data_IF_510106979815
#
_entry.id   IF_510106979815
#
_cell.length_a   1.000
_cell.length_b   1.000
_cell.length_c   1.000
_cell.angle_alpha   90.00
_cell.angle_beta   90.00
_cell.angle_gamma   90.00
#
_symmetry.space_group_name_H-M   'P 1'
#
loop_
_entity.id
_entity.type
_entity.pdbx_description
1 polymer ?
#
# COMPACT_ATOMS: atom_id res chain seq x y z
N UNK A 1 -10.65 -4.31 40.74
CA UNK A 1 -9.33 -4.39 39.69
C UNK A 1 -9.00 -3.13 40.12
N UNK A 2 -7.77 -2.39 39.16
CA UNK A 2 -7.03 -0.92 39.17
C UNK A 2 -7.90 -0.68 37.59
N UNK A 3 -8.04 0.50 37.92
CA UNK A 3 -8.60 1.22 36.51
C UNK A 3 -6.62 1.62 35.67
N UNK A 4 -6.99 1.32 34.17
CA UNK A 4 -5.39 2.18 33.73
C UNK A 4 -6.41 2.96 32.93
N UNK A 5 -5.01 4.25 33.51
CA UNK A 5 -5.53 5.24 32.64
C UNK A 5 -4.30 5.69 31.63
N UNK A 6 -3.57 5.05 30.85
CA UNK A 6 -2.44 4.63 29.83
C UNK A 6 -2.83 5.54 28.49
N UNK A 7 -3.85 5.41 28.24
CA UNK A 7 -4.38 6.50 27.17
C UNK A 7 -4.34 7.58 27.25
N UNK A 8 -4.03 8.46 27.89
CA UNK A 8 -3.78 9.57 28.53
C UNK A 8 -2.06 10.23 28.77
N UNK A 9 -1.31 9.17 28.11
CA UNK A 9 -0.07 8.92 28.34
C UNK A 9 0.66 9.87 27.12
N UNK A 10 0.19 9.89 26.12
CA UNK A 10 1.11 10.62 24.84
C UNK A 10 -0.16 11.33 24.11
N UNK A 11 -0.69 12.09 25.31
CA UNK A 11 -1.59 13.45 24.70
C UNK A 11 -0.91 14.38 23.93
N UNK A 12 -1.28 14.69 22.80
CA UNK A 12 -0.53 16.08 21.65
C UNK A 12 -1.37 16.77 21.88
N UNK A 13 -1.45 17.90 22.58
CA UNK A 13 -1.98 19.53 22.59
C UNK A 13 -1.33 20.19 21.80
N UNK A 14 -2.09 20.95 20.76
CA UNK A 14 -1.25 21.96 19.82
C UNK A 14 -1.22 23.81 20.41
N UNK A 15 -2.17 23.45 20.91
CA UNK A 15 -2.34 24.78 21.98
C UNK A 15 -2.10 25.09 23.66
N UNK A 16 -0.78 24.31 23.73
CA UNK A 16 -0.46 24.08 25.16
C UNK A 16 0.40 25.92 25.47
N UNK A 17 -0.70 26.04 26.39
CA UNK A 17 -0.04 27.20 27.16
C UNK A 17 0.76 27.06 27.72
N UNK A 18 1.40 25.87 28.83
CA UNK A 18 2.09 25.63 29.76
C UNK A 18 3.46 25.02 29.53
N UNK A 19 3.58 24.63 28.07
CA UNK A 19 5.28 24.73 27.38
C UNK A 19 5.89 25.13 27.94
N UNK A 20 7.17 24.67 28.90
CA UNK A 20 8.31 25.35 29.59
C UNK A 20 9.23 25.44 28.28
N UNK A 21 9.69 26.45 27.95
CA UNK A 21 10.87 26.68 27.28
C UNK A 21 11.69 27.46 27.67
N UNK A 22 12.71 27.11 27.07
CA UNK A 22 14.30 27.79 27.63
C UNK A 22 14.06 29.45 27.52
N UNK A 23 14.90 29.62 28.68
CA UNK A 23 14.67 31.85 28.84
C UNK A 23 15.72 32.30 27.49
N UNK A 24 15.63 31.84 26.17
CA UNK A 24 16.43 32.56 25.26
C UNK A 24 15.96 31.89 24.06
N UNK A 25 14.13 31.79 23.89
CA UNK A 25 13.65 31.05 23.36
C UNK A 25 12.00 31.55 23.75
N UNK A 26 11.46 32.56 22.43
CA UNK A 26 10.06 33.59 22.53
C UNK A 26 9.20 32.00 22.77
N UNK A 27 8.02 31.58 23.83
CA UNK A 27 7.35 30.99 23.76
C UNK A 27 6.10 31.08 22.66
N UNK A 28 5.86 32.14 22.57
CA UNK A 28 4.63 32.63 21.49
C UNK A 28 5.57 31.65 19.87
N UNK A 29 6.60 32.16 19.77
CA UNK A 29 6.53 31.31 18.01
C UNK A 29 7.30 30.21 18.03
N UNK A 30 7.94 29.54 19.45
CA UNK A 30 7.67 27.98 19.52
C UNK A 30 6.62 27.63 19.92
N UNK A 31 5.58 27.91 19.89
CA UNK A 31 4.26 26.91 20.28
C UNK A 31 3.71 27.11 18.70
N UNK A 32 3.74 28.42 17.74
CA UNK A 32 3.52 28.06 16.81
C UNK A 32 4.36 27.32 15.93
N UNK A 33 5.38 27.08 15.96
CA UNK A 33 6.29 26.10 15.58
C UNK A 33 6.44 25.06 15.81
N UNK A 34 5.48 24.82 16.57
CA UNK A 34 5.20 23.36 17.02
C UNK A 34 3.92 22.87 17.15
N UNK A 35 3.21 23.76 16.72
CA UNK A 35 1.90 23.47 16.09
C UNK A 35 1.71 23.25 14.28
N UNK A 36 2.82 24.18 13.68
CA UNK A 36 2.88 23.91 12.26
C UNK A 36 3.26 22.16 12.43
N UNK A 37 4.37 22.21 12.96
CA UNK A 37 5.09 21.07 12.70
C UNK A 37 4.29 19.59 13.32
N UNK A 38 3.18 19.63 14.35
CA UNK A 38 2.31 18.76 14.67
C UNK A 38 1.49 18.65 13.23
N UNK A 39 0.81 19.85 12.61
CA UNK A 39 -0.11 19.79 11.41
C UNK A 39 0.76 19.21 10.31
N UNK A 40 1.82 19.16 9.91
CA UNK A 40 3.06 18.76 8.68
C UNK A 40 2.93 17.01 8.85
N UNK A 41 3.07 16.86 10.68
CA UNK A 41 3.05 15.27 10.86
C UNK A 41 2.21 14.82 10.25
N UNK A 42 1.12 15.45 10.30
CA UNK A 42 -0.26 14.45 11.06
C UNK A 42 -1.06 14.67 9.64
N UNK A 43 -0.31 15.65 8.59
CA UNK A 43 -1.08 15.50 6.95
C UNK A 43 0.31 14.15 6.32
N UNK A 44 1.54 13.96 7.08
CA UNK A 44 2.50 13.24 6.77
C UNK A 44 1.83 11.60 6.47
N UNK A 45 1.27 11.38 7.56
CA UNK A 45 1.10 10.53 8.48
C UNK A 45 -0.60 9.99 7.54
N UNK A 46 -0.94 10.99 7.29
CA UNK A 46 -2.34 10.58 6.43
C UNK A 46 -2.08 10.44 5.58
N UNK A 47 -1.54 10.94 4.81
CA UNK A 47 -1.19 10.51 3.23
C UNK A 47 -0.29 9.29 3.10
N UNK A 48 0.55 9.12 4.02
CA UNK A 48 1.19 7.59 4.41
C UNK A 48 0.10 6.50 4.25
N UNK A 49 -0.68 6.63 5.13
CA UNK A 49 -1.78 5.71 5.52
C UNK A 49 -2.64 5.51 4.21
N UNK A 50 -3.31 6.67 3.18
CA UNK A 50 -3.77 6.47 1.87
C UNK A 50 -2.70 5.37 1.23
N UNK A 51 -1.78 6.07 1.03
CA UNK A 51 -0.84 5.17 0.30
C UNK A 51 -0.56 3.64 -0.06
N UNK A 52 -0.48 3.56 1.34
CA UNK A 52 -0.42 1.92 1.96
C UNK A 52 -1.76 1.17 2.06
N UNK A 53 -3.01 1.80 2.07
CA UNK A 53 -4.02 1.22 1.60
C UNK A 53 -3.98 1.68 0.56
N UNK A 54 -3.71 2.02 -0.68
CA UNK A 54 -3.96 1.42 -2.02
C UNK A 54 -2.95 0.67 -2.28
N UNK A 55 -1.73 0.71 -2.07
CA UNK A 55 -0.91 -0.54 -2.11
C UNK A 55 -1.47 -1.59 -1.80
N UNK A 56 -2.04 -1.35 -0.69
CA UNK A 56 -2.80 -3.28 -0.69
C UNK A 56 -3.92 -3.04 -1.61
N UNK A 57 -4.96 -2.62 -1.71
CA UNK A 57 -5.69 -2.70 -2.63
C UNK A 57 -4.87 -3.49 -4.02
N UNK A 58 -3.87 -2.77 -4.46
CA UNK A 58 -3.25 -3.23 -6.00
C UNK A 58 -2.51 -4.47 -5.38
N UNK A 59 -1.77 -4.96 -3.99
CA UNK A 59 -1.04 -6.05 -3.75
C UNK A 59 -2.06 -7.41 -3.63
N UNK A 60 -3.22 -6.84 -2.93
CA UNK A 60 -4.65 -8.15 -3.06
C UNK A 60 -5.03 -8.61 -4.04
N UNK A 61 -5.18 -7.35 -5.70
CA UNK A 61 -5.49 -7.46 -6.70
C UNK A 61 -4.42 -8.76 -7.78
N UNK A 62 -3.02 -8.64 -7.41
CA UNK A 62 -1.82 -8.97 -7.55
C UNK A 62 -2.07 -10.62 -6.95
N UNK A 63 -2.22 -10.75 -5.69
CA UNK A 63 -2.22 -12.08 -4.89
C UNK A 63 -3.43 -13.10 -5.20
N UNK A 64 -4.62 -12.53 -6.08
CA UNK A 64 -5.69 -13.62 -6.26
C UNK A 64 -5.34 -13.86 -7.69
N UNK A 65 -4.19 -13.02 -8.79
CA UNK A 65 -3.88 -13.27 -9.70
C UNK A 65 -2.65 -14.70 -9.78
N UNK A 66 -1.62 -14.53 -9.12
CA UNK A 66 -0.48 -15.40 -8.58
C UNK A 66 -1.05 -16.71 -7.95
N UNK A 67 -2.35 -16.06 -7.13
CA UNK A 67 -2.85 -17.71 -6.59
C UNK A 67 -3.70 -18.62 -7.43
N UNK A 68 -4.82 -17.70 -8.27
CA UNK A 68 -5.41 -18.53 -9.83
C UNK A 68 -4.31 -19.20 -10.70
N UNK A 69 -2.99 -18.54 -10.80
CA UNK A 69 -1.82 -19.38 -11.93
C UNK A 69 -1.33 -20.26 -11.28
N UNK A 70 -0.93 -20.23 -9.91
CA UNK A 70 -0.51 -21.26 -9.03
C UNK A 70 -1.49 -22.86 -9.03
N UNK A 71 -2.73 -22.23 -9.22
CA UNK A 71 -3.77 -23.26 -9.04
C UNK A 71 -4.25 -23.95 -10.04
N UNK A 72 -3.65 -23.11 -11.67
CA UNK A 72 -3.71 -23.53 -12.70
C UNK A 72 -2.98 -24.62 -13.05
N UNK A 73 -1.54 -24.17 -12.68
CA UNK A 73 -0.53 -24.79 -13.09
C UNK A 73 -0.45 -25.86 -11.97
N UNK A 74 -1.00 -26.05 -10.78
CA UNK A 74 -0.93 -27.55 -9.93
C UNK A 74 -2.03 -28.31 -11.03
N UNK A 75 -3.11 -28.02 -11.34
CA UNK A 75 -4.09 -28.98 -11.97
C UNK A 75 -3.69 -29.61 -12.84
N UNK A 76 -2.71 -28.57 -14.05
CA UNK A 76 -2.19 -29.27 -15.10
C UNK A 76 -0.73 -30.27 -14.90
N UNK A 77 -0.49 -29.99 -13.76
CA UNK A 77 0.64 -30.27 -13.62
C UNK A 77 1.09 -32.25 -14.14
N UNK A 78 -0.03 -33.13 -13.70
CA UNK A 78 -0.27 -34.47 -14.19
C UNK A 78 -0.45 -34.01 -15.84
N UNK A 79 -0.74 -33.20 -16.64
CA UNK A 79 -0.32 -33.24 -17.73
C UNK A 79 0.90 -32.64 -18.62
N UNK A 80 1.67 -32.08 -17.58
CA UNK A 80 3.05 -31.46 -17.43
C UNK A 80 3.98 -32.99 -17.77
N UNK A 81 3.78 -33.98 -17.26
CA UNK A 81 4.43 -34.98 -16.96
C UNK A 81 4.13 -35.78 -18.85
N UNK A 82 3.32 -35.78 -19.88
CA UNK A 82 2.86 -36.38 -21.23
C UNK A 82 3.18 -35.77 -22.37
N UNK A 83 3.05 -34.08 -21.68
CA UNK A 83 2.86 -32.96 -22.59
C UNK A 83 4.12 -32.17 -23.21
N UNK A 84 4.39 -31.30 -23.32
CA UNK A 84 5.83 -30.55 -23.65
C UNK A 84 5.13 -29.18 -22.53
N UNK A 85 6.33 -28.87 -21.40
CA UNK A 85 5.84 -28.22 -19.89
C UNK A 85 5.70 -26.80 -20.91
N UNK A 86 6.27 -26.49 -21.55
CA UNK A 86 6.19 -24.95 -21.99
C UNK A 86 4.74 -24.32 -22.74
N UNK A 87 4.08 -25.43 -23.28
CA UNK A 87 2.58 -25.31 -23.66
C UNK A 87 1.38 -25.56 -22.70
N UNK A 88 2.05 -26.21 -21.54
CA UNK A 88 1.11 -25.85 -20.40
C UNK A 88 1.05 -25.38 -19.85
N UNK A 89 2.51 -24.43 -19.57
CA UNK A 89 2.87 -23.45 -18.76
C UNK A 89 1.96 -22.29 -19.44
N UNK A 90 2.10 -22.05 -20.81
CA UNK A 90 1.26 -21.14 -21.77
C UNK A 90 -0.16 -21.24 -21.00
N UNK A 91 -0.71 -22.41 -21.45
CA UNK A 91 -2.29 -22.60 -21.40
C UNK A 91 -2.92 -21.79 -20.53
N UNK A 92 -2.22 -22.52 -19.02
CA UNK A 92 -2.40 -22.01 -17.50
C UNK A 92 -1.94 -20.45 -17.16
N UNK A 93 -1.41 -20.10 -17.77
CA UNK A 93 -1.57 -18.31 -18.19
C UNK A 93 -2.16 -17.85 -19.14
N UNK A 94 -2.54 -18.30 -20.09
CA UNK A 94 -3.99 -17.84 -20.61
C UNK A 94 -5.23 -17.83 -19.87
N UNK A 95 -5.18 -18.97 -19.60
CA UNK A 95 -6.68 -19.45 -18.30
C UNK A 95 -6.66 -18.82 -17.02
N UNK A 96 -5.32 -18.44 -16.41
CA UNK A 96 -5.26 -17.45 -15.34
C UNK A 96 -5.31 -15.94 -15.56
N UNK A 97 -5.63 -15.56 -16.71
CA UNK A 97 -5.14 -14.18 -17.53
C UNK A 97 -6.54 -13.24 -17.12
N UNK A 98 -7.77 -13.86 -16.99
CA UNK A 98 -9.24 -13.41 -16.61
C UNK A 98 -9.67 -12.37 -17.56
N UNK A 99 -10.15 -11.40 -16.50
CA UNK A 99 -11.36 -10.93 -17.64
C UNK A 99 -10.51 -9.75 -17.66
N UNK A 100 -10.18 -8.67 -18.96
CA UNK A 100 -9.77 -7.57 -19.38
C UNK A 100 -9.63 -6.28 -18.67
N UNK A 101 -11.00 -6.20 -17.97
CA UNK A 101 -11.60 -5.53 -17.20
C UNK A 101 -11.04 -5.31 -16.26
N UNK A 102 -10.79 -6.40 -15.36
CA UNK A 102 -9.98 -6.57 -14.01
C UNK A 102 -8.65 -6.61 -13.85
N UNK A 103 -8.19 -6.71 -15.37
CA UNK A 103 -6.28 -6.26 -15.48
C UNK A 103 -6.44 -4.57 -15.33
N UNK A 104 -6.57 -3.57 -15.25
CA UNK A 104 -6.53 -2.61 -14.76
C UNK A 104 -6.23 -2.27 -13.38
N UNK A 105 -5.73 -1.92 -12.62
CA UNK A 105 -5.51 -1.44 -11.38
C UNK A 105 -6.79 0.03 -11.07
N UNK A 106 -6.96 0.00 -9.78
CA UNK A 106 -7.88 1.02 -9.87
C UNK A 106 -7.40 2.54 -9.52
N UNK A 107 -8.13 3.33 -9.86
CA UNK A 107 -7.43 4.72 -9.77
C UNK A 107 -6.87 5.52 -8.73
N UNK A 108 -5.77 6.08 -8.28
CA UNK A 108 -5.33 6.54 -7.54
C UNK A 108 -6.13 7.21 -6.25
N UNK A 109 -6.34 7.52 -5.61
CA UNK A 109 -7.07 9.04 -4.93
C UNK A 109 -6.26 9.85 -4.68
N UNK A 110 -6.91 10.91 -4.72
CA UNK A 110 -6.62 12.40 -4.49
C UNK A 110 -5.01 12.60 -4.08
N UNK A 111 -4.12 13.31 -4.70
CA UNK A 111 -2.76 13.42 -3.59
C UNK A 111 -1.87 12.95 -3.72
N UNK A 112 -2.60 11.33 -4.17
CA UNK A 112 -1.55 10.09 -3.75
C UNK A 112 -0.59 10.03 -5.35
N UNK A 113 0.59 10.11 -5.32
CA UNK A 113 1.69 10.50 -6.59
C UNK A 113 1.05 10.59 -7.55
N UNK A 114 0.48 11.96 -7.68
CA UNK A 114 -0.16 12.72 -8.86
C UNK A 114 0.58 13.05 -9.43
N UNK A 115 2.14 12.92 -9.56
CA UNK A 115 3.07 13.05 -10.41
C UNK A 115 3.84 11.72 -11.31
N UNK A 116 3.75 10.79 -10.61
CA UNK A 116 4.27 9.50 -10.90
C UNK A 116 3.65 8.89 -12.35
N UNK A 117 4.49 8.17 -12.83
CA UNK A 117 3.79 7.68 -14.52
C UNK A 117 2.54 6.74 -13.71
N UNK A 118 1.10 6.50 -15.08
CA UNK A 118 0.31 5.34 -14.44
C UNK A 118 0.81 3.99 -14.03
N UNK A 119 -0.14 3.42 -13.39
CA UNK A 119 0.56 1.55 -13.18
C UNK A 119 0.33 0.92 -14.02
N UNK A 120 1.26 -0.01 -14.29
CA UNK A 120 1.52 -1.11 -15.24
C UNK A 120 -0.14 -1.59 -15.12
N UNK A 121 -0.68 -2.09 -15.77
CA UNK A 121 -1.53 -3.11 -15.90
C UNK A 121 -1.42 -4.52 -15.09
N UNK A 122 -1.85 -5.33 -14.56
CA UNK A 122 -1.80 -6.89 -13.74
C UNK A 122 -1.05 -7.79 -14.50
N UNK A 123 -1.49 -7.75 -15.76
CA UNK A 123 -0.42 -8.45 -16.59
C UNK A 123 0.75 -8.03 -17.08
N UNK A 124 1.17 -6.88 -16.95
CA UNK A 124 2.47 -6.44 -16.78
C UNK A 124 3.17 -6.59 -15.91
N UNK A 125 2.66 -6.46 -14.68
CA UNK A 125 3.96 -6.80 -13.79
C UNK A 125 3.62 -8.14 -13.14
N UNK A 126 2.76 -9.12 -13.54
CA UNK A 126 2.86 -10.66 -13.92
C UNK A 126 4.04 -11.10 -14.66
N UNK A 127 3.72 -10.22 -15.79
CA UNK A 127 4.99 -10.79 -16.64
C UNK A 127 6.29 -10.32 -16.69
N UNK A 128 6.65 -9.72 -15.67
CA UNK A 128 7.70 -8.85 -15.24
C UNK A 128 8.51 -10.09 -14.08
N UNK A 129 7.22 -10.44 -12.87
CA UNK A 129 7.88 -11.53 -11.97
C UNK A 129 7.87 -13.51 -12.79
N UNK A 130 7.83 -13.18 -14.22
CA UNK A 130 8.08 -14.75 -15.03
C UNK A 130 8.96 -14.35 -15.65
N UNK A 131 9.78 -13.15 -15.98
CA UNK A 131 10.80 -13.54 -16.67
C UNK A 131 12.15 -13.05 -15.03
N UNK A 132 11.75 -13.19 -14.19
CA UNK A 132 13.25 -13.28 -12.72
C UNK A 132 13.49 -14.76 -12.55
#
# INVERSE_FOLDING_TARGET
MPVDYSKWDALELSDDSDVEVHPNVDKRSFIRAKQNQIHQERLQRKHQIETLKYERIINDGLMKRISKLLDALKSHASEAETRNPGEVAFQAVMESAGRPEDDQPPPRPEGIHADSEPLPSFSKMMAVLLDQ
#
